data_IF_588880516453
#
_entry.id   IF_588880516453
#
_cell.length_a   1.000
_cell.length_b   1.000
_cell.length_c   1.000
_cell.angle_alpha   90.00
_cell.angle_beta   90.00
_cell.angle_gamma   90.00
#
_symmetry.space_group_name_H-M   'P 1'
#
loop_
_entity.id
_entity.type
_entity.pdbx_description
1 polymer ?
#
# COMPACT_ATOMS: atom_id res chain seq x y z
N UNK A 1 20.42 -9.90 17.76
CA UNK A 1 20.08 -8.97 17.09
C UNK A 1 18.45 -9.45 16.10
N UNK A 2 17.40 -9.25 16.48
CA UNK A 2 16.70 -9.96 15.62
C UNK A 2 16.85 -9.18 14.99
N UNK A 3 17.27 -8.56 13.63
CA UNK A 3 17.07 -8.00 12.33
C UNK A 3 15.56 -7.72 12.19
N UNK A 4 15.18 -5.85 12.29
CA UNK A 4 14.09 -5.67 12.33
C UNK A 4 13.74 -5.45 10.91
N UNK A 5 13.06 -6.90 10.23
CA UNK A 5 12.65 -7.31 8.76
C UNK A 5 11.71 -6.16 8.65
N UNK A 6 11.44 -5.86 7.19
CA UNK A 6 10.59 -4.47 6.28
C UNK A 6 9.34 -5.43 6.50
N UNK A 7 8.42 -4.88 7.04
CA UNK A 7 6.85 -5.23 6.88
C UNK A 7 6.47 -5.56 5.92
N UNK A 8 6.44 -4.66 5.13
CA UNK A 8 5.19 -4.27 4.01
C UNK A 8 6.00 -3.00 3.10
N UNK A 9 5.91 -3.55 1.72
CA UNK A 9 6.38 -2.87 0.31
C UNK A 9 5.57 -1.95 -0.19
N UNK A 10 6.11 -0.75 -0.85
CA UNK A 10 5.09 -0.15 -1.65
C UNK A 10 5.70 0.13 -2.82
N UNK A 11 5.60 -0.04 -4.10
CA UNK A 11 5.90 0.03 -5.57
C UNK A 11 5.28 0.41 -6.68
N UNK A 12 5.66 1.10 -7.42
CA UNK A 12 4.56 1.93 -8.65
C UNK A 12 4.71 0.71 -9.37
N UNK A 13 2.77 0.72 -9.63
CA UNK A 13 1.95 -0.65 -10.85
C UNK A 13 2.15 -0.39 -12.17
N UNK A 14 1.50 0.06 -12.31
CA UNK A 14 0.99 1.42 -13.72
C UNK A 14 0.62 2.64 -13.52
N UNK A 15 0.63 3.04 -14.66
CA UNK A 15 -0.24 3.96 -14.77
C UNK A 15 -1.24 3.99 -15.43
N UNK A 16 -2.34 4.35 -14.63
CA UNK A 16 -3.37 4.39 -15.56
C UNK A 16 -4.40 5.65 -16.05
N UNK A 17 -3.74 6.87 -15.99
CA UNK A 17 -4.45 7.73 -17.26
C UNK A 17 -2.93 8.66 -17.32
N UNK A 18 -3.67 10.24 -18.05
CA UNK A 18 -2.54 10.56 -18.79
C UNK A 18 -1.59 11.27 -17.83
N UNK A 19 -0.63 10.75 -17.99
CA UNK A 19 0.67 11.16 -17.05
C UNK A 19 0.99 12.57 -16.51
N UNK A 20 0.81 13.17 -15.71
CA UNK A 20 1.08 14.41 -15.12
C UNK A 20 2.08 15.42 -15.23
N UNK A 21 2.01 16.33 -15.11
CA UNK A 21 3.40 17.28 -15.53
C UNK A 21 4.00 17.06 -13.81
N UNK A 22 5.34 16.37 -14.03
CA UNK A 22 6.08 15.78 -12.71
C UNK A 22 7.27 16.71 -12.68
N UNK A 23 7.09 17.48 -11.45
CA UNK A 23 8.28 18.47 -11.07
C UNK A 23 9.29 17.68 -10.68
N UNK A 24 10.83 18.30 -10.50
CA UNK A 24 11.89 17.24 -10.47
C UNK A 24 12.11 16.51 -8.53
N UNK A 25 10.86 17.17 -7.57
CA UNK A 25 11.03 16.04 -6.87
C UNK A 25 9.85 15.25 -6.94
N UNK A 26 9.05 15.35 -7.54
CA UNK A 26 8.07 14.43 -8.14
C UNK A 26 8.60 13.07 -8.77
N UNK A 27 9.48 13.39 -9.45
CA UNK A 27 10.10 12.81 -10.67
C UNK A 27 11.44 11.46 -9.57
N UNK A 28 11.84 12.52 -8.52
CA UNK A 28 12.68 11.69 -7.59
C UNK A 28 11.95 10.46 -6.90
N UNK A 29 10.82 11.12 -6.58
CA UNK A 29 10.13 10.37 -5.74
C UNK A 29 9.37 9.56 -6.65
N UNK A 30 9.39 9.46 -7.97
CA UNK A 30 8.81 7.95 -8.94
C UNK A 30 10.20 7.16 -9.04
N UNK A 31 11.10 7.60 -9.32
CA UNK A 31 12.70 7.01 -9.45
C UNK A 31 12.02 6.11 -7.70
N UNK A 32 12.34 6.87 -7.07
CA UNK A 32 12.41 5.44 -5.43
C UNK A 32 11.04 4.45 -5.20
N UNK A 33 9.41 5.04 -6.05
CA UNK A 33 8.98 4.17 -5.67
C UNK A 33 8.73 2.85 -6.92
N UNK A 34 9.72 3.35 -7.62
CA UNK A 34 9.45 2.34 -9.26
C UNK A 34 10.42 1.12 -8.45
N UNK A 35 11.72 1.60 -7.38
CA UNK A 35 12.80 0.19 -7.01
C UNK A 35 12.10 -0.16 -5.86
N UNK A 36 10.74 -0.30 -5.66
CA UNK A 36 9.80 -0.77 -4.56
C UNK A 36 10.66 -0.08 -3.13
N UNK A 37 9.95 0.54 -2.66
CA UNK A 37 10.41 1.14 -1.18
C UNK A 37 9.60 0.04 -0.27
N UNK A 38 10.43 -0.09 0.96
CA UNK A 38 9.87 -1.01 1.70
C UNK A 38 10.13 -0.44 3.38
N UNK A 39 8.99 -0.34 4.17
CA UNK A 39 8.62 -0.02 5.41
C UNK A 39 8.89 -0.68 6.46
N UNK A 40 9.36 -0.21 8.00
CA UNK A 40 9.53 -1.33 8.49
C UNK A 40 8.23 -1.47 9.66
N UNK A 41 7.84 -0.57 10.13
CA UNK A 41 6.11 0.07 10.39
C UNK A 41 4.86 0.38 9.68
N UNK A 42 3.69 0.04 9.86
CA UNK A 42 2.86 0.29 9.26
C UNK A 42 2.54 1.70 9.89
N UNK A 43 3.14 2.26 10.90
CA UNK A 43 2.87 3.78 11.27
C UNK A 43 4.03 4.40 10.49
N UNK A 44 5.24 4.05 9.84
CA UNK A 44 6.12 4.83 9.20
C UNK A 44 5.46 4.70 7.71
N UNK A 45 4.84 3.35 6.60
CA UNK A 45 4.27 3.44 5.38
C UNK A 45 3.07 4.46 5.54
N UNK A 46 1.89 4.68 6.71
CA UNK A 46 0.85 5.65 6.71
C UNK A 46 1.44 6.89 6.63
N UNK A 47 2.10 7.17 7.72
CA UNK A 47 3.11 8.67 8.03
C UNK A 47 3.74 9.13 6.21
N UNK A 48 4.03 8.18 5.76
CA UNK A 48 5.01 8.50 4.23
C UNK A 48 3.63 8.85 3.12
N UNK A 49 2.30 8.01 3.42
CA UNK A 49 1.28 8.36 2.58
C UNK A 49 0.52 9.86 2.60
N UNK A 50 0.73 10.05 3.80
CA UNK A 50 -0.08 11.60 4.13
C UNK A 50 1.11 12.88 4.32
N UNK A 51 2.31 12.38 3.54
CA UNK A 51 3.32 13.33 3.16
C UNK A 51 2.60 14.38 2.37
N UNK A 52 3.40 15.70 2.17
CA UNK A 52 2.77 16.82 1.09
C UNK A 52 3.60 16.18 -0.48
N UNK A 53 4.89 15.58 -0.65
CA UNK A 53 5.74 14.79 -1.14
C UNK A 53 4.80 14.02 -1.92
N UNK A 54 4.28 12.78 -1.42
CA UNK A 54 3.38 11.78 -1.64
C UNK A 54 2.28 12.19 -2.56
N UNK A 55 1.23 13.05 -1.53
CA UNK A 55 0.43 14.04 -1.95
C UNK A 55 0.49 14.28 -3.10
N UNK A 56 0.97 15.39 -3.57
CA UNK A 56 1.55 16.15 -4.59
C UNK A 56 1.91 15.26 -5.96
N UNK A 57 2.97 14.24 -5.62
CA UNK A 57 2.96 13.37 -6.95
C UNK A 57 1.58 12.59 -7.35
N UNK A 58 0.92 12.06 -6.22
CA UNK A 58 0.03 10.90 -6.22
C UNK A 58 -1.49 11.23 -6.60
N UNK A 59 -1.59 12.09 -5.47
CA UNK A 59 -2.89 12.67 -5.50
C UNK A 59 -3.23 13.54 -5.92
N UNK A 60 -3.28 13.60 -7.34
CA UNK A 60 -3.65 14.54 -8.30
C UNK A 60 -5.34 14.86 -8.92
N UNK A 61 -5.74 15.70 -9.64
CA UNK A 61 -6.86 15.91 -9.76
C UNK A 61 -7.92 14.86 -10.51
N UNK A 62 -7.00 14.23 -11.31
CA UNK A 62 -7.34 12.22 -11.81
C UNK A 62 -6.29 11.56 -11.27
N UNK A 63 -6.91 10.42 -10.65
CA UNK A 63 -6.21 9.25 -10.40
C UNK A 63 -5.23 8.58 -11.89
N UNK A 64 -4.11 8.43 -11.66
CA UNK A 64 -3.03 7.98 -13.03
C UNK A 64 -2.45 7.43 -12.72
N UNK A 65 -2.17 6.90 -11.33
CA UNK A 65 -0.85 6.12 -10.94
C UNK A 65 -1.71 5.25 -10.00
N UNK A 66 -1.61 3.46 -9.93
CA UNK A 66 -1.72 2.64 -9.30
C UNK A 66 -0.69 2.35 -8.63
N UNK A 67 0.00 1.95 -7.37
CA UNK A 67 0.83 1.37 -6.08
C UNK A 67 0.31 -0.22 -6.12
N UNK A 68 1.28 -0.75 -5.82
CA UNK A 68 1.48 -2.20 -5.05
C UNK A 68 1.53 -2.20 -3.71
N UNK A 69 0.98 -2.40 -2.85
CA UNK A 69 1.63 -2.65 -1.35
C UNK A 69 1.65 -3.86 -1.17
N UNK A 70 2.60 -4.56 -1.05
CA UNK A 70 3.30 -5.68 -0.68
C UNK A 70 3.32 -6.40 0.65
N UNK A 71 3.43 -7.77 0.97
CA UNK A 71 3.82 -7.97 2.21
C UNK A 71 5.47 -8.73 2.08
N UNK A 72 6.21 -8.10 2.60
CA UNK A 72 8.04 -7.99 2.42
C UNK A 72 7.98 -9.12 2.47
N UNK A 73 7.62 -10.32 3.65
CA UNK A 73 8.19 -11.73 3.54
C UNK A 73 7.37 -12.79 2.40
N UNK A 74 6.51 -12.03 2.07
CA UNK A 74 5.69 -12.78 0.58
C UNK A 74 5.15 -11.89 -0.64
N UNK A 75 5.96 -11.69 -1.33
CA UNK A 75 6.05 -10.92 -2.51
C UNK A 75 4.42 -11.14 -3.29
N UNK A 76 3.68 -12.48 -3.42
CA UNK A 76 3.16 -12.76 -3.63
C UNK A 76 1.37 -12.22 -3.49
N UNK A 77 1.65 -11.60 -2.05
CA UNK A 77 0.50 -11.12 -1.19
C UNK A 77 0.23 -10.09 -1.22
N UNK A 78 -0.76 -8.97 -1.86
CA UNK A 78 -0.51 -7.81 -2.34
C UNK A 78 -1.96 -6.93 -2.42
N UNK A 79 -2.05 -6.08 -2.29
CA UNK A 79 -2.98 -5.00 -2.22
C UNK A 79 -2.51 -4.36 -3.57
N UNK A 80 -3.79 -3.48 -4.00
CA UNK A 80 -3.62 -2.38 -4.90
C UNK A 80 -3.83 -0.97 -3.70
N UNK A 81 -3.69 0.20 -4.18
CA UNK A 81 -3.32 1.42 -3.66
C UNK A 81 -3.87 2.58 -4.78
N UNK A 82 -5.14 3.08 -4.90
CA UNK A 82 -5.11 3.91 -6.02
C UNK A 82 -5.34 5.64 -4.84
N UNK A 83 -4.26 6.30 -5.01
CA UNK A 83 -4.60 7.70 -4.34
C UNK A 83 -5.04 8.41 -5.39
N UNK A 84 -6.65 9.09 -4.72
CA UNK A 84 -7.33 9.92 -5.05
C UNK A 84 -7.21 11.37 -4.79
N UNK A 85 -7.82 12.58 -5.37
CA UNK A 85 -7.91 13.49 -4.53
C UNK A 85 -8.25 13.88 -3.42
N UNK A 86 -7.74 14.00 -2.32
CA UNK A 86 -8.20 13.72 -0.52
C UNK A 86 -8.68 12.30 -0.57
N UNK A 87 -8.66 11.16 -0.55
CA UNK A 87 -8.72 9.95 -0.47
C UNK A 87 -7.63 8.75 -0.71
N UNK A 88 -7.87 7.97 -0.47
CA UNK A 88 -7.23 6.61 -0.20
C UNK A 88 -8.01 5.43 -0.61
N UNK A 89 -8.11 4.82 -1.74
CA UNK A 89 -8.99 3.62 -2.44
C UNK A 89 -8.02 2.42 -2.18
N UNK A 90 -8.22 1.25 -1.21
CA UNK A 90 -7.50 0.10 -1.17
C UNK A 90 -8.23 -1.10 -1.93
N UNK A 91 -7.31 -1.75 -2.82
CA UNK A 91 -8.45 -2.82 -3.57
C UNK A 91 -7.73 -4.00 -3.24
N UNK A 92 -8.15 -5.03 -2.58
CA UNK A 92 -7.98 -6.83 -2.87
C UNK A 92 -8.26 -7.73 -3.79
N UNK A 93 -7.41 -7.73 -4.51
CA UNK A 93 -7.47 -8.24 -5.91
C UNK A 93 -7.71 -10.17 -5.69
N UNK A 94 -6.79 -10.45 -4.54
CA UNK A 94 -6.98 -11.78 -4.30
C UNK A 94 -7.93 -12.45 -3.57
N UNK A 95 -9.24 -10.84 -3.48
CA UNK A 95 -10.29 -11.56 -2.41
C UNK A 95 -9.62 -12.03 -0.61
N UNK A 96 -9.09 -11.92 0.00
CA UNK A 96 -8.47 -12.29 0.85
C UNK A 96 -9.66 -12.63 2.10
N UNK A 97 -10.23 -11.32 2.06
CA UNK A 97 -11.76 -11.44 3.13
C UNK A 97 -11.24 -10.61 4.20
N UNK A 98 -10.27 -10.08 4.65
CA UNK A 98 -10.17 -8.70 4.77
C UNK A 98 -10.95 -7.46 5.04
N UNK A 99 -10.78 -7.32 3.28
CA UNK A 99 -11.63 -6.19 3.39
C UNK A 99 -13.21 -6.16 3.00
N UNK A 100 -14.17 -5.42 3.45
CA UNK A 100 -15.76 -5.84 2.77
C UNK A 100 -15.43 -5.29 1.71
N UNK A 101 -15.90 -6.41 0.32
CA UNK A 101 -16.44 -6.51 -0.89
C UNK A 101 -14.94 -6.07 -1.69
N UNK A 102 -14.08 -6.78 -0.85
CA UNK A 102 -12.49 -6.40 -1.54
C UNK A 102 -12.12 -5.33 -1.65
N UNK A 103 -12.61 -4.09 -1.37
CA UNK A 103 -12.22 -2.74 -1.16
C UNK A 103 -12.49 -1.82 -0.20
N UNK A 104 -11.84 -0.93 0.40
CA UNK A 104 -11.52 0.14 1.03
C UNK A 104 -11.35 1.47 0.55
N UNK A 105 -11.86 2.46 0.96
CA UNK A 105 -11.59 4.00 1.32
C UNK A 105 -11.41 4.54 2.34
N UNK A 106 -11.04 5.99 2.48
CA UNK A 106 -10.62 6.39 3.55
C UNK A 106 -9.38 7.00 3.22
N UNK A 107 -8.62 7.54 4.35
CA UNK A 107 -7.60 8.26 4.30
C UNK A 107 -6.21 7.80 4.71
N UNK A 108 -5.00 8.15 4.69
CA UNK A 108 -3.79 7.93 5.73
C UNK A 108 -3.82 8.01 7.15
N UNK A 109 -4.78 7.18 7.80
CA UNK A 109 -4.91 7.47 9.01
C UNK A 109 -5.19 5.78 10.02
N UNK A 110 -5.30 6.11 11.40
CA UNK A 110 -5.72 4.60 12.03
C UNK A 110 -6.33 3.91 11.44
N UNK A 111 -7.72 4.09 10.78
CA UNK A 111 -8.85 3.49 10.46
C UNK A 111 -7.40 2.19 9.24
N UNK A 112 -6.50 2.72 8.03
CA UNK A 112 -6.09 2.40 7.51
C UNK A 112 -4.75 1.35 7.90
N UNK A 113 -4.56 1.90 9.34
CA UNK A 113 -3.64 1.13 10.23
C UNK A 113 -3.56 -0.56 10.21
N UNK A 114 -4.93 -0.11 11.38
CA UNK A 114 -6.00 -1.43 11.43
C UNK A 114 -6.58 -2.26 10.50
N UNK A 115 -6.73 -1.63 9.06
CA UNK A 115 -7.34 -2.67 7.94
C UNK A 115 -5.86 -3.61 7.65
N UNK A 116 -4.93 -2.73 7.45
CA UNK A 116 -3.35 -3.42 6.90
C UNK A 116 -2.62 -4.21 7.75
N UNK A 117 -2.89 -4.45 9.25
CA UNK A 117 -2.71 -5.01 10.02
C UNK A 117 -3.52 -6.15 10.41
N UNK A 118 -4.71 -6.37 9.97
CA UNK A 118 -5.71 -7.59 9.88
C UNK A 118 -5.79 -8.31 8.47
N UNK A 119 -5.02 -7.60 7.39
CA UNK A 119 -4.83 -7.82 6.25
C UNK A 119 -3.05 -8.56 6.78
N UNK A 120 -2.44 -8.09 6.73
CA UNK A 120 -0.66 -8.75 7.06
C UNK A 120 -1.12 -9.83 8.19
N UNK A 121 -1.80 -9.84 9.00
CA UNK A 121 -2.12 -10.68 10.25
C UNK A 121 -2.82 -12.22 9.24
N UNK A 122 -3.80 -11.45 8.19
CA UNK A 122 -4.31 -12.57 7.54
C UNK A 122 -3.52 -13.55 6.70
N UNK A 123 -2.88 -12.77 6.16
CA UNK A 123 -1.94 -13.08 4.84
C UNK A 123 -0.57 -13.56 5.11
N UNK A 124 0.12 -13.29 6.77
CA UNK A 124 1.61 -13.30 7.02
C UNK A 124 1.54 -15.07 7.65
N UNK A 125 0.36 -15.65 8.22
CA UNK A 125 0.35 -16.30 8.81
C UNK A 125 -0.50 -17.04 10.09
N UNK A 126 -1.14 -18.09 10.85
CA UNK A 126 -1.47 -18.71 10.79
C UNK A 126 -2.78 -19.21 9.84
N UNK A 127 -2.04 -20.74 8.90
CA UNK A 127 -2.97 -21.91 9.35
C UNK A 127 -3.59 -22.47 9.77
N UNK A 128 -4.52 -22.15 10.49
CA UNK A 128 -5.43 -22.79 11.35
C UNK A 128 -4.91 -24.73 11.92
N UNK A 129 -4.23 -25.12 12.72
CA UNK A 129 -3.54 -26.21 13.08
C UNK A 129 -4.86 -26.56 13.49
N UNK A 130 -5.88 -27.41 12.20
CA UNK A 130 -7.25 -28.17 13.17
C UNK A 130 -7.05 -29.14 12.12
N UNK A 131 -6.13 -30.05 11.68
CA UNK A 131 -6.92 -31.03 11.42
C UNK A 131 -7.20 -31.77 12.95
N UNK A 132 -7.99 -32.80 12.80
CA UNK A 132 -8.95 -33.27 14.57
C UNK A 132 -10.34 -32.69 14.65
N UNK A 133 -11.54 -33.44 14.35
CA UNK A 133 -11.81 -34.92 14.34
C UNK A 133 -12.20 -35.26 12.97
#
# INVERSE_FOLDING_TARGET
>A
MAGDVPLITLVKREEIAGRPSLSEEDLALETTLSMLCSFLTLEDFISFLSTPMFASYAQRDEPWVVFEIGLYQNHTKTLQLYPEPNRLTVTDEAATGVLDQNVWNGQADAELVGLLRSWVGAVGGTVPSSVED
#
